data_IF_687112180234
#
_entry.id   IF_687112180234
#
_cell.length_a   1.000
_cell.length_b   1.000
_cell.length_c   1.000
_cell.angle_alpha   90.00
_cell.angle_beta   90.00
_cell.angle_gamma   90.00
#
_symmetry.space_group_name_H-M   'P 1'
#
loop_
_entity.id
_entity.type
_entity.pdbx_description
1 polymer ?
#
# COMPACT_ATOMS: atom_id res chain seq x y z
N UNK A 1 -16.99 8.22 -21.27
CA UNK A 1 -16.49 7.28 -20.32
C UNK A 1 -16.48 8.28 -19.70
N UNK A 2 -16.73 7.73 -18.16
CA UNK A 2 -16.75 8.45 -16.89
C UNK A 2 -15.70 7.60 -15.53
N UNK A 3 -15.38 8.62 -14.93
CA UNK A 3 -14.20 7.78 -14.09
C UNK A 3 -14.82 7.91 -12.49
N UNK A 4 -14.46 6.70 -11.86
CA UNK A 4 -15.62 6.39 -10.46
C UNK A 4 -13.78 5.97 -9.55
N UNK A 5 -13.85 6.30 -9.01
CA UNK A 5 -13.13 6.39 -7.32
C UNK A 5 -13.53 4.91 -6.64
N UNK A 6 -12.63 4.12 -6.29
CA UNK A 6 -12.66 2.74 -5.63
C UNK A 6 -12.04 2.51 -4.56
N UNK A 7 -12.39 2.32 -3.18
CA UNK A 7 -11.16 1.68 -2.14
C UNK A 7 -11.05 0.36 -2.29
N UNK A 8 -9.77 -0.46 -2.17
CA UNK A 8 -10.02 -1.90 -2.01
C UNK A 8 -8.86 -2.41 -1.28
N UNK A 9 -9.34 -2.90 -0.08
CA UNK A 9 -9.24 -3.88 0.87
C UNK A 9 -8.57 -5.26 1.08
N UNK A 10 -7.42 -5.48 1.21
CA UNK A 10 -6.49 -6.56 1.16
C UNK A 10 -6.53 -7.45 2.45
N UNK A 11 -6.98 -8.69 2.85
CA UNK A 11 -7.19 -9.10 3.89
C UNK A 11 -5.65 -9.61 3.93
N UNK A 12 -4.77 -9.13 5.01
CA UNK A 12 -3.18 -10.12 5.37
C UNK A 12 -3.12 -10.63 6.08
N UNK A 13 -4.21 -11.33 6.77
CA UNK A 13 -4.63 -12.61 7.78
C UNK A 13 -4.59 -11.87 9.31
N UNK A 14 -4.02 -12.23 10.13
CA UNK A 14 -3.94 -12.64 11.74
C UNK A 14 -3.12 -12.14 12.11
N UNK A 15 -2.10 -11.06 13.14
CA UNK A 15 -0.95 -11.22 14.05
C UNK A 15 -1.64 -11.02 15.34
N UNK A 16 -1.05 -12.04 16.20
CA UNK A 16 -1.34 -12.41 17.40
C UNK A 16 -1.68 -10.78 18.26
N UNK A 17 -0.63 -10.39 18.17
CA UNK A 17 -0.60 -8.26 19.18
C UNK A 17 -1.68 -7.31 18.40
N UNK A 18 -1.91 -7.62 17.13
CA UNK A 18 -2.57 -6.45 16.92
C UNK A 18 -3.97 -6.78 15.85
N UNK A 19 -4.59 -8.54 16.11
CA UNK A 19 -5.84 -8.86 15.15
C UNK A 19 -5.39 -9.02 13.69
N UNK A 20 -6.64 -8.58 13.07
CA UNK A 20 -6.86 -8.37 12.05
C UNK A 20 -6.04 -7.67 11.20
N UNK A 21 -5.47 -7.92 10.11
CA UNK A 21 -4.47 -7.06 9.35
C UNK A 21 -4.81 -6.85 8.22
N UNK A 22 -4.79 -5.65 7.53
CA UNK A 22 -5.29 -5.42 5.94
C UNK A 22 -4.69 -4.64 5.41
N UNK A 23 -4.46 -4.11 4.17
CA UNK A 23 -4.16 -3.28 3.37
C UNK A 23 -4.81 -2.86 2.78
N UNK A 24 -5.01 -1.52 2.47
CA UNK A 24 -6.56 -0.65 1.73
C UNK A 24 -5.28 0.71 1.20
N UNK A 25 -6.21 0.40 -0.33
CA UNK A 25 -5.80 1.08 -1.54
C UNK A 25 -6.70 1.55 -1.87
N UNK A 26 -6.58 2.65 -2.65
CA UNK A 26 -7.32 3.40 -3.51
C UNK A 26 -7.19 3.38 -5.20
N UNK A 27 -8.41 3.60 -5.81
CA UNK A 27 -8.03 3.39 -7.27
C UNK A 27 -9.20 4.01 -8.02
N UNK A 28 -8.96 4.18 -9.39
CA UNK A 28 -10.29 4.71 -10.20
C UNK A 28 -10.18 3.95 -11.48
N UNK A 29 -10.90 3.48 -12.12
CA UNK A 29 -11.74 3.31 -13.01
C UNK A 29 -12.94 3.53 -13.75
N UNK A 30 -12.24 3.62 -15.45
CA UNK A 30 -13.21 4.10 -16.64
C UNK A 30 -14.20 3.37 -17.10
N UNK A 31 -15.86 3.88 -17.07
CA UNK A 31 -16.34 3.03 -17.47
C UNK A 31 -17.12 3.98 -18.79
N UNK A 32 -17.46 3.35 -20.09
CA UNK A 32 -18.49 3.34 -20.80
C UNK A 32 -19.81 3.79 -20.00
N UNK A 33 -20.48 4.95 -20.81
CA UNK A 33 -21.65 5.04 -20.93
C UNK A 33 -22.47 4.00 -20.38
N UNK A 34 -22.64 3.26 -21.88
CA UNK A 34 -23.37 1.64 -21.37
C UNK A 34 -23.10 1.12 -20.46
N UNK A 35 -21.57 0.43 -20.20
CA UNK A 35 -21.33 0.03 -18.68
C UNK A 35 -21.66 0.27 -17.61
N UNK A 36 -22.16 1.71 -17.59
CA UNK A 36 -22.42 2.48 -15.95
C UNK A 36 -23.90 2.01 -16.42
N UNK A 37 -24.50 2.16 -17.59
CA UNK A 37 -26.27 2.17 -17.66
C UNK A 37 -26.44 0.49 -17.63
N UNK A 38 -25.85 -0.26 -17.49
CA UNK A 38 -26.01 -1.77 -17.42
C UNK A 38 -25.86 -2.06 -15.87
N UNK A 39 -24.47 -1.41 -15.26
CA UNK A 39 -23.94 -1.79 -13.97
C UNK A 39 -25.74 -0.98 -12.53
N UNK A 40 -25.68 -0.06 -13.30
CA UNK A 40 -26.95 1.36 -12.39
C UNK A 40 -28.36 0.32 -12.76
N UNK A 41 -28.79 -0.68 -13.87
CA UNK A 41 -29.91 -1.36 -14.09
C UNK A 41 -30.04 -2.58 -13.40
N UNK A 42 -28.79 -3.65 -13.52
CA UNK A 42 -28.68 -4.50 -12.77
C UNK A 42 -28.89 -4.69 -11.36
N UNK A 43 -27.75 -3.00 -10.55
CA UNK A 43 -28.24 -2.79 -9.20
C UNK A 43 -29.88 -2.32 -8.81
N UNK A 44 -30.45 -2.04 -9.87
CA UNK A 44 -32.26 -1.69 -9.59
C UNK A 44 -32.98 -2.56 -9.67
N UNK A 45 -32.70 -3.81 -10.32
CA UNK A 45 -33.51 -4.93 -10.49
C UNK A 45 -33.10 -5.93 -9.56
N UNK A 46 -31.94 -6.09 -9.35
CA UNK A 46 -31.61 -7.18 -8.19
C UNK A 46 -31.68 -6.90 -6.64
N UNK A 47 -31.48 -5.51 -6.68
CA UNK A 47 -31.79 -4.43 -5.27
C UNK A 47 -30.14 -5.12 -3.93
N UNK A 48 -29.19 -5.13 -5.08
CA UNK A 48 -28.40 -5.41 -4.12
C UNK A 48 -26.82 -5.03 -4.88
N UNK A 49 -25.90 -4.54 -4.27
CA UNK A 49 -24.62 -4.16 -5.05
C UNK A 49 -23.65 -5.44 -5.05
N UNK A 50 -23.80 -6.56 -4.24
CA UNK A 50 -23.27 -7.80 -4.16
C UNK A 50 -22.61 -8.39 -6.13
N UNK A 51 -21.23 -8.33 -5.73
CA UNK A 51 -20.60 -8.47 -7.51
C UNK A 51 -21.37 -9.86 -8.17
N UNK A 52 -21.20 -10.63 -7.09
CA UNK A 52 -21.36 -11.66 -6.96
C UNK A 52 -23.31 -12.25 -7.35
N UNK A 53 -24.20 -12.01 -6.11
CA UNK A 53 -25.57 -11.56 -6.29
C UNK A 53 -26.03 -10.94 -7.59
N UNK A 54 -25.36 -9.83 -8.32
CA UNK A 54 -25.34 -9.57 -9.66
C UNK A 54 -24.93 -10.04 -10.65
N UNK A 55 -24.88 -11.42 -10.57
CA UNK A 55 -23.74 -12.21 -11.78
C UNK A 55 -23.17 -11.63 -12.47
N UNK A 56 -22.42 -10.71 -12.31
CA UNK A 56 -21.40 -10.03 -13.65
C UNK A 56 -20.35 -10.65 -13.68
N UNK A 57 -20.11 -11.56 -13.57
CA UNK A 57 -18.90 -12.67 -13.99
C UNK A 57 -19.41 -13.75 -15.34
N UNK A 58 -20.40 -13.96 -14.95
CA UNK A 58 -21.42 -14.62 -15.85
C UNK A 58 -21.61 -13.70 -17.53
N UNK A 59 -22.79 -12.94 -16.84
CA UNK A 59 -23.71 -11.93 -17.58
C UNK A 59 -22.72 -11.01 -18.24
N UNK A 60 -21.56 -10.50 -17.75
CA UNK A 60 -20.78 -9.53 -18.48
C UNK A 60 -19.31 -9.65 -18.04
N UNK A 61 -18.76 -10.71 -18.49
CA UNK A 61 -17.31 -11.56 -17.83
C UNK A 61 -16.06 -10.42 -18.37
N UNK A 62 -16.29 -9.92 -19.31
CA UNK A 62 -14.91 -8.89 -19.87
C UNK A 62 -15.32 -7.38 -18.42
N UNK A 63 -16.82 -7.23 -18.39
CA UNK A 63 -16.72 -6.37 -17.54
C UNK A 63 -16.45 -6.66 -16.01
N UNK A 64 -16.55 -7.41 -15.57
CA UNK A 64 -15.86 -8.55 -14.30
C UNK A 64 -14.66 -8.90 -14.54
N UNK A 65 -13.93 -8.86 -15.34
CA UNK A 65 -12.53 -8.96 -15.47
C UNK A 65 -11.49 -7.72 -15.51
N UNK A 66 -12.14 -6.90 -16.04
CA UNK A 66 -11.64 -5.50 -16.00
C UNK A 66 -11.70 -4.74 -14.55
N UNK A 67 -12.84 -4.91 -13.82
CA UNK A 67 -12.84 -4.95 -12.47
C UNK A 67 -12.24 -5.30 -11.79
N UNK A 68 -12.23 -6.66 -11.65
CA UNK A 68 -11.33 -7.65 -11.15
C UNK A 68 -9.70 -7.04 -11.15
N UNK A 69 -9.28 -6.98 -12.78
CA UNK A 69 -8.24 -6.69 -12.51
C UNK A 69 -7.70 -5.11 -12.16
N UNK A 70 -8.77 -3.98 -11.72
CA UNK A 70 -8.04 -2.73 -11.25
C UNK A 70 -8.44 -2.72 -10.03
N UNK A 71 -8.96 -3.68 -8.73
CA UNK A 71 -8.64 -4.36 -7.97
C UNK A 71 -7.75 -5.42 -7.50
N UNK A 72 -7.24 -6.32 -8.41
CA UNK A 72 -5.96 -6.59 -8.16
C UNK A 72 -4.74 -6.06 -7.99
N UNK A 73 -5.06 -5.26 -8.72
CA UNK A 73 -4.01 -4.34 -9.16
C UNK A 73 -3.68 -3.02 -8.05
N UNK A 74 -4.64 -2.69 -7.30
CA UNK A 74 -4.42 -1.74 -6.27
C UNK A 74 -4.53 -2.70 -4.79
N UNK A 75 -5.07 -3.60 -4.90
CA UNK A 75 -4.42 -4.53 -3.68
C UNK A 75 -3.14 -5.37 -3.67
N UNK A 76 -2.65 -5.31 -4.64
CA UNK A 76 -1.19 -5.57 -4.97
C UNK A 76 -0.79 -4.74 -4.37
N UNK A 77 -0.80 -3.07 -5.03
CA UNK A 77 0.13 -1.84 -4.82
C UNK A 77 0.38 -1.51 -3.12
N UNK A 78 -1.19 -1.81 -2.62
CA UNK A 78 -1.36 -1.49 -1.27
C UNK A 78 -0.70 -2.35 -0.34
N UNK A 79 -0.82 -3.77 -0.76
CA UNK A 79 -0.21 -5.06 0.01
C UNK A 79 1.36 -4.55 -0.10
N UNK A 80 1.98 -3.81 -0.84
CA UNK A 80 3.70 -3.48 -1.17
C UNK A 80 3.99 -2.43 -0.35
N UNK A 81 3.24 -1.53 -0.24
CA UNK A 81 2.85 -0.81 0.32
C UNK A 81 3.06 -0.73 2.19
N UNK A 82 2.20 -1.79 2.55
CA UNK A 82 1.99 -2.08 3.37
C UNK A 82 3.18 -3.08 4.44
N UNK A 83 3.50 -4.05 3.45
CA UNK A 83 4.87 -4.68 3.93
C UNK A 83 6.07 -3.70 4.11
N UNK A 84 6.39 -2.43 3.18
CA UNK A 84 7.38 -1.76 2.99
C UNK A 84 6.92 -0.67 4.49
N UNK A 85 6.29 -0.69 5.18
CA UNK A 85 6.23 0.33 6.26
C UNK A 85 6.25 -0.54 7.31
N UNK A 86 5.50 -1.43 7.50
CA UNK A 86 5.41 -2.33 8.51
C UNK A 86 6.91 -3.32 8.60
N UNK A 87 7.74 -3.36 7.70
CA UNK A 87 8.88 -3.51 7.74
C UNK A 87 9.76 -3.06 8.40
N UNK A 88 9.64 -2.01 7.80
CA UNK A 88 10.82 -0.88 8.66
C UNK A 88 10.53 -0.79 10.20
N UNK A 89 9.16 -0.71 10.79
CA UNK A 89 8.73 -0.38 11.79
C UNK A 89 8.71 -1.66 12.65
N UNK A 90 8.56 -2.88 12.33
CA UNK A 90 8.74 -3.88 13.04
C UNK A 90 10.12 -4.63 12.74
N UNK A 91 11.08 -3.79 12.34
CA UNK A 91 12.25 -4.21 12.00
C UNK A 91 12.35 -5.86 10.99
N UNK A 92 11.58 -5.71 9.84
CA UNK A 92 11.46 -6.90 9.13
C UNK A 92 12.55 -7.01 7.73
N UNK A 93 13.40 -5.62 8.30
CA UNK A 93 14.40 -5.46 7.11
C UNK A 93 15.76 -6.50 7.85
N UNK A 94 16.59 -6.98 6.65
CA UNK A 94 17.78 -7.75 6.60
C UNK A 94 18.77 -7.11 7.34
N UNK A 95 18.75 -5.90 7.35
CA UNK A 95 19.54 -5.16 8.17
C UNK A 95 19.17 -4.28 9.13
N UNK A 96 20.01 -4.04 10.31
CA UNK A 96 19.78 -3.30 11.31
C UNK A 96 19.44 -1.66 10.89
N UNK A 97 18.90 -0.89 11.45
CA UNK A 97 18.49 0.61 11.24
C UNK A 97 20.10 1.05 10.65
N UNK A 98 21.01 1.09 11.38
CA UNK A 98 21.83 1.51 11.20
C UNK A 98 22.86 1.06 9.95
N UNK A 99 22.21 0.17 9.79
CA UNK A 99 23.02 -0.68 8.26
C UNK A 99 22.23 -0.02 6.96
N UNK A 100 20.88 0.05 7.22
CA UNK A 100 20.12 0.69 6.49
C UNK A 100 19.74 1.95 5.90
N UNK A 101 20.32 2.73 7.33
CA UNK A 101 20.79 4.24 6.91
C UNK A 101 21.86 4.98 6.34
N UNK A 102 23.04 3.90 6.77
CA UNK A 102 24.48 3.59 5.74
C UNK A 102 24.22 3.24 4.30
N UNK A 103 23.28 2.42 3.73
CA UNK A 103 23.12 2.41 2.85
C UNK A 103 22.15 3.18 1.68
N UNK A 104 20.94 3.89 2.46
CA UNK A 104 20.63 4.71 1.89
C UNK A 104 21.40 6.06 1.58
N UNK A 105 22.18 6.15 2.58
CA UNK A 105 23.11 7.29 2.90
C UNK A 105 24.12 7.01 1.83
N UNK A 106 24.41 6.03 1.28
CA UNK A 106 25.75 5.84 0.03
C UNK A 106 24.80 5.97 -1.39
N UNK A 107 23.70 4.97 -1.71
CA UNK A 107 22.87 5.12 -2.13
C UNK A 107 21.81 6.10 -3.52
N UNK A 108 21.41 6.69 -2.04
CA UNK A 108 20.29 7.84 -2.26
C UNK A 108 21.09 8.85 -1.62
N UNK A 109 19.86 10.16 -1.63
CA UNK A 109 20.39 11.68 -1.55
C UNK A 109 20.30 11.20 0.25
N UNK A 110 19.93 10.12 1.39
CA UNK A 110 19.58 10.39 2.31
C UNK A 110 21.03 11.03 2.93
N UNK A 111 21.23 12.09 3.87
CA UNK A 111 22.23 12.99 4.64
C UNK A 111 21.25 13.29 5.95
N UNK A 112 22.52 13.20 7.27
CA UNK A 112 22.20 13.66 8.68
C UNK A 112 23.21 14.36 8.70
N UNK A 113 23.72 15.65 8.61
CA UNK A 113 24.11 16.68 9.64
C UNK A 113 24.56 17.30 10.62
N UNK A 114 24.98 16.48 12.05
CA UNK A 114 25.25 17.21 12.71
C UNK A 114 26.43 18.11 13.51
N UNK A 115 26.24 18.26 14.46
CA UNK A 115 27.59 18.90 15.10
C UNK A 115 27.67 18.59 16.37
N UNK A 116 29.35 17.60 16.88
CA UNK A 116 29.61 16.83 17.39
C UNK A 116 29.27 17.14 18.99
N UNK A 117 29.50 18.75 18.87
CA UNK A 117 29.57 19.95 20.64
C UNK A 117 27.88 19.01 21.02
N UNK A 118 26.95 19.28 19.92
CA UNK A 118 25.39 18.54 20.58
C UNK A 118 25.30 17.68 21.69
N UNK A 119 26.17 16.84 20.93
CA UNK A 119 25.97 15.50 21.85
C UNK A 119 27.30 15.02 22.59
N UNK A 120 27.73 16.07 23.65
CA UNK A 120 28.56 15.76 24.17
C UNK A 120 27.74 15.86 25.61
N UNK A 121 28.04 14.33 26.46
CA UNK A 121 27.48 14.39 27.63
C UNK A 121 28.51 15.00 29.06
N UNK A 122 27.98 15.03 30.01
CA UNK A 122 28.22 16.07 31.40
C UNK A 122 30.21 15.96 31.15
N UNK A 123 30.41 14.36 30.52
CA UNK A 123 31.98 14.36 30.72
C UNK A 123 32.58 14.72 29.74
N UNK A 124 32.05 15.29 28.69
CA UNK A 124 32.64 15.57 27.26
C UNK A 124 32.83 14.52 26.09
N UNK A 125 32.18 13.37 26.22
CA UNK A 125 32.03 12.24 25.80
C UNK A 125 31.14 12.24 25.04
N UNK A 126 31.06 11.69 23.38
CA UNK A 126 30.23 11.79 22.65
C UNK A 126 28.77 10.52 22.91
N UNK A 127 27.64 11.19 23.47
CA UNK A 127 26.72 10.51 23.48
C UNK A 127 25.55 9.95 22.25
N UNK A 128 26.54 8.58 21.88
CA UNK A 128 25.98 7.92 20.85
C UNK A 128 24.70 6.99 20.43
N UNK A 129 23.82 7.10 21.78
CA UNK A 129 22.69 6.74 21.46
C UNK A 129 21.14 8.45 21.41
N UNK A 130 22.16 9.31 21.86
CA UNK A 130 21.19 10.37 21.57
C UNK A 130 21.69 10.58 19.94
N UNK A 131 22.99 10.63 19.44
CA UNK A 131 23.48 11.02 17.96
C UNK A 131 22.47 10.00 17.25
N UNK A 132 22.10 8.68 17.71
CA UNK A 132 21.57 7.53 16.69
C UNK A 132 20.31 7.88 16.93
N UNK A 133 19.51 7.93 18.27
CA UNK A 133 18.39 8.39 17.78
C UNK A 133 17.47 9.86 17.19
N UNK A 134 18.66 10.77 17.42
CA UNK A 134 17.87 12.43 16.41
C UNK A 134 18.94 11.63 14.79
N UNK A 135 19.44 10.50 14.35
CA UNK A 135 19.94 10.34 13.38
C UNK A 135 18.47 9.70 12.99
N UNK A 136 17.96 8.67 13.59
CA UNK A 136 16.75 7.77 13.19
C UNK A 136 15.74 8.52 13.22
N UNK A 137 15.68 9.33 13.61
CA UNK A 137 13.97 10.09 13.28
C UNK A 137 14.67 11.26 12.30
N UNK A 138 15.40 11.90 11.82
CA UNK A 138 15.72 11.94 10.60
C UNK A 138 15.81 11.21 9.50
N UNK A 139 15.70 10.02 9.55
CA UNK A 139 15.96 8.78 8.31
C UNK A 139 14.69 8.77 8.29
N UNK A 140 13.63 8.22 9.38
CA UNK A 140 12.39 7.93 9.40
C UNK A 140 11.59 9.20 8.51
N UNK A 141 11.73 10.50 8.86
CA UNK A 141 11.42 12.13 7.74
C UNK A 141 11.65 11.77 6.81
N UNK A 142 12.90 11.22 6.37
CA UNK A 142 13.42 11.16 4.98
C UNK A 142 12.91 10.28 4.48
N UNK A 143 12.33 8.81 4.98
CA UNK A 143 12.02 7.35 4.58
C UNK A 143 10.84 7.92 3.60
N UNK A 144 9.90 8.04 4.16
CA UNK A 144 8.65 8.35 3.93
C UNK A 144 7.82 8.91 2.69
N UNK A 145 8.57 9.93 2.22
CA UNK A 145 8.00 10.83 1.26
C UNK A 145 9.41 10.39 -0.10
N UNK A 146 10.52 9.59 0.43
CA UNK A 146 11.03 8.93 -0.56
C UNK A 146 10.56 7.57 -1.11
N UNK A 147 9.74 6.63 -0.19
CA UNK A 147 9.59 5.58 -0.82
C UNK A 147 7.67 6.09 -1.88
N UNK A 148 7.23 7.19 -1.43
CA UNK A 148 6.08 7.56 -1.63
C UNK A 148 6.29 8.11 -3.48
N UNK A 149 7.66 8.56 -3.57
CA UNK A 149 8.35 8.93 -4.55
C UNK A 149 8.73 7.76 -5.89
N UNK A 150 8.57 6.50 -5.36
CA UNK A 150 9.26 5.56 -5.93
C UNK A 150 8.23 4.69 -6.64
N UNK A 151 8.09 4.11 -7.93
CA UNK A 151 6.80 3.18 -8.84
C UNK A 151 7.29 2.20 -7.91
N UNK A 152 5.96 1.28 -8.25
CA UNK A 152 5.80 -0.29 -7.98
C UNK A 152 7.17 -1.09 -8.29
N UNK A 153 7.66 -0.98 -9.29
CA UNK A 153 8.71 -2.05 -9.40
C UNK A 153 10.15 -1.52 -8.61
N UNK A 154 10.44 -0.28 -8.37
CA UNK A 154 11.46 0.32 -7.52
C UNK A 154 11.24 -0.33 -6.26
N UNK A 155 9.81 0.14 -5.79
CA UNK A 155 9.60 0.04 -4.31
C UNK A 155 9.56 -2.23 -4.21
N UNK A 156 9.30 -2.54 -4.78
CA UNK A 156 9.51 -4.18 -5.34
C UNK A 156 11.30 -4.41 -4.95
N UNK A 157 11.85 -3.55 -5.63
CA UNK A 157 13.23 -3.88 -5.88
C UNK A 157 13.49 -3.91 -4.57
N UNK A 158 13.48 -2.53 -4.02
CA UNK A 158 13.91 -2.25 -2.21
C UNK A 158 13.42 -3.15 -1.54
N UNK A 159 12.36 -3.72 -1.27
CA UNK A 159 12.03 -4.23 -0.44
C UNK A 159 12.37 -6.22 -0.11
N UNK A 160 12.63 -6.30 -2.02
CA UNK A 160 13.57 -7.44 -1.86
C UNK A 160 15.27 -7.48 -1.71
N UNK A 161 15.10 -6.83 -1.65
CA UNK A 161 16.75 -6.19 -1.02
C UNK A 161 17.09 -6.22 0.27
N UNK A 162 16.04 -5.66 1.07
CA UNK A 162 16.36 -5.07 1.78
C UNK A 162 15.82 -6.10 3.49
N UNK A 163 14.59 -6.80 2.83
CA UNK A 163 13.63 -7.26 3.61
C UNK A 163 13.78 -8.61 4.13
N UNK A 164 13.94 -8.32 5.52
CA UNK A 164 14.92 -9.84 6.76
C UNK A 164 13.26 -11.51 6.42
N UNK A 165 12.38 -10.72 5.55
CA UNK A 165 11.36 -11.91 5.58
C UNK A 165 10.89 -12.78 4.28
N UNK A 166 10.86 -13.53 3.93
CA UNK A 166 10.72 -14.68 3.05
C UNK A 166 9.01 -14.39 2.20
N UNK A 167 9.11 -13.28 1.81
CA UNK A 167 7.86 -12.27 1.07
C UNK A 167 8.04 -12.84 -0.28
N UNK A 168 7.52 -13.27 -0.90
CA UNK A 168 7.67 -13.33 -2.22
C UNK A 168 6.41 -12.55 -2.75
N UNK A 169 7.52 -11.23 -3.23
CA UNK A 169 6.87 -10.03 -3.60
C UNK A 169 6.16 -10.22 -5.26
N UNK A 170 7.13 -11.41 -5.89
CA UNK A 170 6.25 -11.62 -7.52
C UNK A 170 5.08 -12.52 -7.39
N UNK A 171 5.00 -12.96 -5.83
CA UNK A 171 3.73 -14.16 -6.32
C UNK A 171 2.69 -14.00 -4.87
N UNK A 172 2.31 -12.71 -4.53
CA UNK A 172 1.44 -12.06 -3.29
C UNK A 172 0.23 -12.68 -3.55
N UNK A 173 -0.15 -13.70 -2.71
CA UNK A 173 -1.49 -14.28 -1.92
C UNK A 173 -2.24 -13.21 -1.99
N UNK A 174 -3.27 -12.43 -2.74
CA UNK A 174 -4.34 -11.78 -2.36
C UNK A 174 -5.68 -11.57 -2.04
N UNK A 175 -5.93 -11.75 -1.22
CA UNK A 175 -7.42 -11.81 -0.63
C UNK A 175 -8.22 -10.46 -0.27
N UNK A 176 -8.95 -10.45 -1.48
CA UNK A 176 -9.79 -8.91 -1.50
C UNK A 176 -11.11 -9.35 -2.74
N UNK A 177 -11.70 -8.39 -2.39
CA UNK A 177 -13.44 -8.41 -2.65
C UNK A 177 -13.67 -7.26 -3.74
N UNK A 178 -14.20 -7.67 -4.58
CA UNK A 178 -14.74 -6.72 -5.96
C UNK A 178 -15.82 -6.18 -5.28
N UNK A 179 -15.73 -5.18 -5.68
CA UNK A 179 -16.90 -4.12 -5.07
C UNK A 179 -17.80 -3.31 -6.39
N UNK A 180 -18.82 -2.91 -6.52
CA UNK A 180 -19.38 -1.63 -7.01
C UNK A 180 -18.73 -0.40 -7.05
N UNK A 181 -18.28 0.34 -7.46
CA UNK A 181 -17.78 1.72 -6.95
C UNK A 181 -18.90 2.58 -6.45
N UNK A 182 -18.87 3.04 -5.12
CA UNK A 182 -19.92 3.71 -4.89
C UNK A 182 -20.39 5.16 -5.35
N UNK A 183 -19.99 6.21 -6.70
CA UNK A 183 -20.20 6.45 -7.49
C UNK A 183 -21.36 5.94 -8.17
N UNK A 184 -21.51 4.86 -8.97
CA UNK A 184 -22.25 4.00 -9.53
C UNK A 184 -23.70 3.80 -8.44
N UNK A 185 -22.82 2.95 -7.42
CA UNK A 185 -24.35 2.29 -6.43
C UNK A 185 -25.13 3.77 -6.25
N UNK A 186 -24.68 5.24 -6.71
CA UNK A 186 -25.39 6.51 -5.67
C UNK A 186 -26.33 6.82 -7.14
N UNK A 187 -25.94 6.75 -8.07
CA UNK A 187 -26.68 6.70 -9.51
C UNK A 187 -27.75 6.38 -9.54
N UNK A 188 -27.28 4.67 -9.11
CA UNK A 188 -28.65 3.70 -9.41
C UNK A 188 -29.91 4.05 -8.27
N UNK A 189 -29.12 4.34 -6.99
CA UNK A 189 -29.86 5.30 -5.87
C UNK A 189 -30.93 6.61 -6.61
N UNK A 190 -30.65 7.26 -7.26
CA UNK A 190 -30.80 8.82 -7.23
C UNK A 190 -31.67 9.18 -8.84
N UNK A 191 -31.94 7.88 -9.54
CA UNK A 191 -32.70 7.76 -10.86
C UNK A 191 -33.59 6.98 -10.42
#
# INVERSE_FOLDING_TARGET
>A
MAKFDFCCVNNLGFAHCCGAIAAEGHGTIEFSDEEVAILVELIREKGTTDVCALDLNTAYPELFQRLDEAYRQVAREATIDHWYMEGFYDGCYEYDAEELMNYCSETYDFAFEYNEEDYLDEEGELDEDALFDDKYDAFVEWLEPFVESLNTQERIKFLSEHMNAEVDLSNLELDYMVDIPQGIVALAKNS
#
